data_IF_617546631535
#
_entry.id   IF_617546631535
#
_cell.length_a   1.000
_cell.length_b   1.000
_cell.length_c   1.000
_cell.angle_alpha   90.00
_cell.angle_beta   90.00
_cell.angle_gamma   90.00
#
_symmetry.space_group_name_H-M   'P 1'
#
loop_
_entity.id
_entity.type
_entity.pdbx_description
1 polymer ?
#
# COMPACT_ATOMS: atom_id res chain seq x y z
N UNK A 1 -2.07 -2.81 7.15
CA UNK A 1 -1.20 -4.12 7.09
C UNK A 1 -2.35 -5.41 7.07
N UNK A 2 -3.23 -5.63 7.48
CA UNK A 2 -4.25 -6.81 7.72
C UNK A 2 -4.61 -7.29 5.69
N UNK A 3 -4.49 -6.36 4.87
CA UNK A 3 -4.95 -6.38 3.61
C UNK A 3 -3.81 -6.95 2.70
N UNK A 4 -2.61 -6.82 3.49
CA UNK A 4 -1.60 -7.67 2.43
C UNK A 4 -1.15 -8.94 3.12
N UNK A 5 -1.53 -9.16 4.45
CA UNK A 5 -1.41 -10.39 4.90
C UNK A 5 -2.35 -11.65 4.40
N UNK A 6 -3.63 -11.10 4.36
CA UNK A 6 -4.93 -11.35 3.48
C UNK A 6 -4.34 -11.99 1.64
N UNK A 7 -3.78 -10.91 1.59
CA UNK A 7 -3.48 -11.08 -0.19
C UNK A 7 -1.91 -12.40 -0.56
N UNK A 8 -0.91 -12.26 0.98
CA UNK A 8 -0.08 -13.56 0.76
C UNK A 8 -0.54 -14.65 0.87
N UNK A 9 -1.92 -14.69 1.99
CA UNK A 9 -2.25 -15.38 2.53
C UNK A 9 -3.00 -16.59 1.12
N UNK A 10 -3.80 -15.43 0.17
CA UNK A 10 -4.41 -16.05 -1.04
C UNK A 10 -3.40 -16.06 -2.14
N UNK A 11 -2.45 -16.02 -2.07
CA UNK A 11 -1.21 -16.29 -2.84
C UNK A 11 -0.40 -17.84 -2.63
N UNK A 12 -0.39 -17.76 -1.31
CA UNK A 12 0.30 -19.15 -0.63
C UNK A 12 -0.77 -20.29 -0.74
N UNK A 13 -2.30 -19.96 -0.73
CA UNK A 13 -3.11 -20.37 -1.43
C UNK A 13 -3.28 -21.13 -2.76
N UNK A 14 -3.15 -20.39 -3.45
CA UNK A 14 -2.63 -20.57 -4.53
C UNK A 14 -1.65 -21.27 -5.28
N UNK A 15 -0.78 -21.23 -4.56
CA UNK A 15 0.82 -22.14 -4.51
C UNK A 15 0.75 -23.62 -4.48
N UNK A 16 -0.26 -23.82 -3.44
CA UNK A 16 -0.07 -24.96 -2.52
C UNK A 16 -1.33 -25.58 -2.61
N UNK A 17 -2.63 -25.00 -2.90
CA UNK A 17 -3.64 -25.50 -3.56
C UNK A 17 -3.81 -25.45 -5.34
N UNK A 18 -2.59 -25.14 -5.90
CA UNK A 18 -2.65 -24.89 -7.63
C UNK A 18 -3.32 -26.06 -8.24
N UNK A 19 -2.43 -27.51 -8.36
CA UNK A 19 -2.98 -28.71 -8.79
C UNK A 19 -4.59 -29.46 -8.26
N UNK A 20 -4.80 -28.93 -7.28
CA UNK A 20 -5.93 -29.09 -7.25
C UNK A 20 -7.64 -28.19 -7.62
N UNK A 21 -6.94 -26.92 -8.20
CA UNK A 21 -7.41 -26.46 -9.46
C UNK A 21 -7.58 -26.35 -10.44
N UNK A 22 -6.27 -27.20 -11.34
CA UNK A 22 -5.90 -27.24 -12.57
C UNK A 22 -4.92 -28.72 -11.95
N UNK A 23 -5.92 -29.87 -12.55
CA UNK A 23 -5.46 -31.31 -12.11
C UNK A 23 -4.16 -31.46 -13.15
N UNK A 24 -4.53 -31.08 -14.17
CA UNK A 24 -3.52 -31.29 -15.64
C UNK A 24 -2.52 -30.16 -15.70
N UNK A 25 -2.19 -29.18 -14.80
CA UNK A 25 -1.60 -28.30 -15.01
C UNK A 25 0.08 -28.57 -14.76
N UNK A 26 0.64 -27.86 -15.58
CA UNK A 26 2.32 -28.00 -15.16
C UNK A 26 2.95 -27.18 -14.04
N UNK A 27 4.29 -27.78 -13.67
CA UNK A 27 4.85 -27.14 -12.38
C UNK A 27 5.32 -25.51 -13.14
N UNK A 28 5.53 -25.81 -14.61
CA UNK A 28 5.99 -24.10 -15.50
C UNK A 28 4.58 -23.71 -15.63
N UNK A 29 3.61 -23.49 -15.43
CA UNK A 29 2.11 -23.02 -14.90
C UNK A 29 1.94 -22.75 -13.77
N UNK A 30 1.91 -23.48 -12.71
CA UNK A 30 1.95 -23.03 -11.48
C UNK A 30 3.16 -21.64 -10.97
N UNK A 31 4.41 -22.01 -11.82
CA UNK A 31 6.25 -21.18 -10.99
C UNK A 31 5.05 -19.99 -11.84
N UNK A 32 4.57 -19.63 -12.92
CA UNK A 32 4.06 -18.67 -13.79
C UNK A 32 3.05 -17.53 -12.83
N UNK A 33 1.92 -18.37 -12.88
CA UNK A 33 0.86 -18.26 -12.22
C UNK A 33 1.16 -17.63 -11.19
N UNK A 34 1.70 -17.84 -10.20
CA UNK A 34 2.22 -17.51 -8.68
C UNK A 34 2.77 -16.09 -9.09
N UNK A 35 4.08 -16.65 -9.81
CA UNK A 35 4.73 -15.49 -9.85
C UNK A 35 3.81 -13.80 -10.44
N UNK A 36 2.82 -13.83 -11.56
CA UNK A 36 2.45 -12.74 -12.26
C UNK A 36 1.41 -12.41 -10.98
N UNK A 37 0.89 -13.27 -10.16
CA UNK A 37 0.32 -12.63 -9.34
C UNK A 37 0.93 -11.96 -7.74
N UNK A 38 2.06 -12.28 -7.54
CA UNK A 38 3.17 -11.89 -6.77
C UNK A 38 3.64 -10.32 -7.26
N UNK A 39 3.88 -10.08 -8.49
CA UNK A 39 4.23 -9.00 -8.97
C UNK A 39 2.93 -7.85 -9.13
N UNK A 40 1.78 -8.24 -8.96
CA UNK A 40 0.77 -7.39 -8.89
C UNK A 40 0.48 -6.92 -7.63
N UNK A 41 1.14 -7.84 -6.78
CA UNK A 41 1.01 -7.48 -4.79
C UNK A 41 2.26 -6.30 -5.34
N UNK A 42 3.32 -6.66 -5.62
CA UNK A 42 4.38 -5.87 -5.64
C UNK A 42 4.06 -4.39 -6.06
N UNK A 43 3.20 -4.65 -7.04
CA UNK A 43 3.05 -3.46 -7.82
C UNK A 43 2.16 -1.75 -7.19
N UNK A 44 0.99 -2.92 -6.33
CA UNK A 44 0.19 -2.40 -5.52
C UNK A 44 0.60 -2.00 -3.89
N UNK A 45 1.76 -2.76 -3.75
CA UNK A 45 2.82 -2.18 -2.68
C UNK A 45 3.40 -0.86 -3.01
N UNK A 46 3.95 -0.77 -3.93
CA UNK A 46 5.05 0.91 -4.41
C UNK A 46 3.88 1.41 -4.80
N UNK A 47 2.82 1.42 -4.99
CA UNK A 47 1.83 2.66 -5.31
C UNK A 47 1.25 2.80 -4.16
N UNK A 48 0.89 2.19 -3.57
CA UNK A 48 0.57 2.63 -1.73
C UNK A 48 1.34 3.34 -1.04
N UNK A 49 2.97 2.94 -1.15
CA UNK A 49 3.70 3.74 -0.93
C UNK A 49 4.50 5.45 -1.50
N UNK A 50 4.10 5.18 -2.45
CA UNK A 50 4.10 6.43 -3.51
C UNK A 50 3.25 7.22 -3.64
N UNK A 51 1.98 6.94 -2.91
CA UNK A 51 1.03 7.47 -2.86
C UNK A 51 0.87 8.32 -1.17
N UNK A 52 1.22 7.08 -0.28
CA UNK A 52 1.16 7.71 1.35
C UNK A 52 2.59 8.68 1.03
N UNK A 53 3.42 8.55 0.33
CA UNK A 53 4.68 9.87 0.65
C UNK A 53 4.17 10.64 -0.09
N UNK A 54 3.48 11.11 -1.41
CA UNK A 54 2.69 12.04 -1.84
C UNK A 54 1.42 12.69 -0.73
N UNK A 55 1.08 11.97 -0.29
CA UNK A 55 -0.07 12.51 0.65
C UNK A 55 0.91 13.19 1.81
N UNK A 56 1.91 12.61 2.41
CA UNK A 56 2.36 12.91 3.58
C UNK A 56 3.34 14.85 2.66
N UNK A 57 3.80 14.87 1.96
CA UNK A 57 4.31 15.71 1.35
C UNK A 57 3.59 16.75 0.96
N UNK A 58 2.49 16.45 0.55
CA UNK A 58 1.44 17.78 0.20
C UNK A 58 0.57 18.26 1.56
N UNK A 59 0.49 17.21 2.58
CA UNK A 59 0.05 17.97 3.90
C UNK A 59 0.96 18.79 4.67
N UNK A 60 2.05 18.18 4.19
CA UNK A 60 3.65 18.83 4.84
C UNK A 60 3.32 20.56 3.85
N UNK A 61 3.33 19.86 2.61
CA UNK A 61 2.99 21.77 1.71
C UNK A 61 1.93 22.89 2.21
N UNK A 62 0.74 22.16 2.46
CA UNK A 62 -0.22 22.61 2.67
C UNK A 62 -0.40 23.22 4.03
N UNK A 63 0.36 22.39 4.96
CA UNK A 63 0.92 23.10 6.48
C UNK A 63 1.32 24.32 6.59
N UNK A 64 2.73 24.12 5.63
CA UNK A 64 3.50 25.37 5.55
C UNK A 64 2.97 26.39 4.97
N UNK A 65 2.03 26.06 4.13
CA UNK A 65 1.47 27.05 3.09
C UNK A 65 0.52 28.07 4.32
N UNK A 66 -0.46 27.24 5.24
CA UNK A 66 -1.36 27.54 5.91
C UNK A 66 -0.62 28.10 7.02
N UNK A 67 0.59 28.05 7.34
CA UNK A 67 1.23 28.66 9.00
C UNK A 67 1.74 30.40 7.81
N UNK A 68 1.82 30.54 6.92
CA UNK A 68 2.08 31.62 6.09
C UNK A 68 1.21 32.49 5.80
N UNK A 69 -0.08 31.93 5.64
CA UNK A 69 -1.54 32.60 5.69
C UNK A 69 -2.49 32.88 7.07
N UNK A 70 -2.53 32.23 7.78
CA UNK A 70 -3.82 32.08 9.42
C UNK A 70 -2.83 33.08 10.16
N UNK A 71 -3.63 33.55 11.25
CA UNK A 71 -3.22 34.49 12.21
C UNK A 71 -2.13 33.57 13.45
N UNK A 72 -2.08 34.51 13.89
CA UNK A 72 -1.26 33.45 15.35
C UNK A 72 -1.91 32.86 16.71
N UNK A 73 -2.75 32.62 16.25
CA UNK A 73 -4.10 31.63 17.07
C UNK A 73 -3.86 30.68 16.43
N UNK A 74 -4.38 30.77 15.24
CA UNK A 74 -4.49 29.06 14.02
C UNK A 74 -3.17 28.22 14.06
N UNK A 75 -2.55 29.39 13.90
CA UNK A 75 -0.64 28.78 13.81
C UNK A 75 -0.39 28.00 14.84
N UNK A 76 -1.01 27.83 16.30
CA UNK A 76 -0.62 27.20 17.56
C UNK A 76 -1.32 26.14 17.33
N UNK A 77 -2.65 26.14 16.83
CA UNK A 77 -3.70 24.66 16.47
C UNK A 77 -3.16 23.78 15.50
N UNK A 78 -2.85 24.55 14.81
CA UNK A 78 -2.10 23.66 13.69
C UNK A 78 -1.03 22.98 14.07
N UNK A 79 0.22 23.51 14.82
CA UNK A 79 1.06 22.58 15.48
C UNK A 79 0.91 21.58 16.26
N UNK A 80 -0.34 21.64 16.44
CA UNK A 80 -0.46 20.67 17.48
C UNK A 80 -1.56 19.65 17.39
N UNK A 81 -1.77 19.45 15.83
CA UNK A 81 -2.71 18.41 14.95
C UNK A 81 -0.72 17.59 14.57
N UNK A 82 -1.22 16.12 15.23
CA UNK A 82 -0.07 15.55 15.22
C UNK A 82 -0.05 14.42 13.60
N UNK A 83 1.22 14.09 13.22
CA UNK A 83 1.14 13.03 11.94
C UNK A 83 0.83 11.86 11.86
N UNK A 84 -0.54 11.53 11.90
CA UNK A 84 -1.07 10.11 11.22
C UNK A 84 -1.56 10.21 10.34
N UNK A 85 -0.70 9.60 9.58
CA UNK A 85 -1.10 8.56 8.94
C UNK A 85 -0.43 7.04 8.45
N UNK A 86 -1.62 6.44 8.64
CA UNK A 86 -1.18 4.56 8.82
C UNK A 86 -1.49 4.02 8.10
#
# INVERSE_FOLDING_TARGET
MEVFESKIDELVGLRDGFFEKFPDGTEAERVKTVREKALLLLECSLELERTSRALYTLSMLLRAKLMKTVDAAERVELRLVPYSFH
#
